data_IF_913301369104
#
_entry.id   IF_913301369104
#
_cell.length_a   1.000
_cell.length_b   1.000
_cell.length_c   1.000
_cell.angle_alpha   90.00
_cell.angle_beta   90.00
_cell.angle_gamma   90.00
#
_symmetry.space_group_name_H-M   'P 1'
#
loop_
_entity.id
_entity.type
_entity.pdbx_description
1 polymer ?
#
# COMPACT_ATOMS: atom_id res chain seq x y z
N UNK A 1 26.58 -15.76 21.70
CA UNK A 1 26.65 -14.36 21.63
C UNK A 1 26.66 -14.16 20.33
N UNK A 2 26.24 -13.06 19.30
CA UNK A 2 26.26 -12.26 18.41
C UNK A 2 26.96 -11.00 18.34
N UNK A 3 28.11 -11.55 17.50
CA UNK A 3 29.12 -10.20 17.70
C UNK A 3 27.98 -8.44 17.03
N UNK A 4 28.08 -7.78 18.25
CA UNK A 4 27.61 -6.18 17.71
C UNK A 4 27.36 -5.82 16.81
N UNK A 5 28.77 -5.53 16.26
CA UNK A 5 29.53 -5.45 14.86
C UNK A 5 28.57 -5.86 13.51
N UNK A 6 28.56 -6.96 13.34
CA UNK A 6 27.91 -7.97 12.48
C UNK A 6 26.62 -7.76 12.64
N UNK A 7 26.10 -7.38 13.70
CA UNK A 7 24.42 -7.15 13.82
C UNK A 7 24.11 -5.64 13.32
N UNK A 8 24.59 -4.74 13.61
CA UNK A 8 24.87 -3.64 13.31
C UNK A 8 24.70 -3.15 11.33
N UNK A 9 25.79 -4.05 11.08
CA UNK A 9 25.48 -3.74 9.77
C UNK A 9 24.87 -4.73 9.15
N UNK A 10 24.34 -5.78 9.48
CA UNK A 10 23.50 -6.20 8.68
C UNK A 10 21.90 -5.61 8.81
N UNK A 11 21.63 -4.97 9.93
CA UNK A 11 20.83 -3.62 10.37
C UNK A 11 20.97 -2.39 8.97
N UNK A 12 21.60 -2.14 9.27
CA UNK A 12 22.09 -0.95 8.08
C UNK A 12 22.08 -1.50 6.77
N UNK A 13 22.67 -2.52 6.53
CA UNK A 13 22.14 -3.30 5.36
C UNK A 13 20.36 -3.69 4.70
N UNK A 14 19.63 -4.00 5.84
CA UNK A 14 18.52 -4.21 5.69
C UNK A 14 17.86 -2.85 5.66
N UNK A 15 18.13 -1.95 6.36
CA UNK A 15 17.66 -0.78 5.92
C UNK A 15 17.65 0.19 4.53
N UNK A 16 19.44 0.10 4.38
CA UNK A 16 19.08 0.65 2.48
C UNK A 16 18.19 0.27 1.90
N UNK A 17 18.14 -0.97 2.05
CA UNK A 17 17.63 -2.05 1.10
C UNK A 17 16.03 -1.69 0.81
N UNK A 18 15.51 -1.54 2.02
CA UNK A 18 13.92 -1.01 1.99
C UNK A 18 13.97 0.39 1.67
N UNK A 19 14.88 1.69 2.16
CA UNK A 19 15.00 2.86 1.49
C UNK A 19 14.93 2.53 0.03
N UNK A 20 15.49 1.90 -0.77
CA UNK A 20 15.45 1.86 -2.03
C UNK A 20 14.20 1.20 -2.97
N UNK A 21 13.93 0.63 -2.03
CA UNK A 21 12.64 -0.62 -2.59
C UNK A 21 11.20 0.11 -1.84
N UNK A 22 10.55 0.96 -1.11
CA UNK A 22 9.44 1.27 -0.47
C UNK A 22 9.54 2.49 -0.16
N UNK A 23 8.96 3.33 -0.25
CA UNK A 23 8.54 5.06 -0.13
C UNK A 23 7.92 5.04 1.32
N UNK A 24 9.39 4.57 2.49
CA UNK A 24 9.38 4.78 3.32
C UNK A 24 9.36 6.13 4.34
N UNK A 25 9.84 6.85 3.31
CA UNK A 25 10.27 8.19 4.08
C UNK A 25 8.35 9.44 3.38
N UNK A 26 7.54 8.37 2.66
CA UNK A 26 6.38 8.93 2.14
C UNK A 26 5.31 8.64 3.34
N UNK A 27 4.40 9.69 3.63
CA UNK A 27 3.36 9.45 4.47
C UNK A 27 2.45 8.09 4.00
N UNK A 28 2.78 7.30 4.63
CA UNK A 28 2.16 6.03 4.24
C UNK A 28 1.58 4.70 5.30
N UNK A 29 0.52 3.95 5.51
CA UNK A 29 0.40 2.73 6.24
C UNK A 29 0.74 1.94 6.15
N UNK A 30 1.96 1.69 5.40
CA UNK A 30 2.87 0.52 4.94
C UNK A 30 1.96 -0.30 3.58
N UNK A 31 2.16 -1.42 3.53
CA UNK A 31 1.76 -2.85 2.57
C UNK A 31 0.24 -2.12 2.25
N UNK A 32 -0.61 -1.88 1.88
CA UNK A 32 -1.78 -1.63 2.22
C UNK A 32 -2.45 -3.15 1.61
N UNK A 33 -2.23 -3.46 0.93
CA UNK A 33 -3.11 -5.00 0.94
C UNK A 33 -2.27 -6.28 1.51
N UNK A 34 -2.61 -7.51 1.26
CA UNK A 34 -1.73 -8.80 1.77
C UNK A 34 -1.25 -9.70 0.47
N UNK A 35 -0.67 -10.32 0.37
CA UNK A 35 -0.09 -10.81 -0.89
C UNK A 35 -1.28 -11.97 -0.81
N UNK A 36 -1.81 -12.47 -2.09
CA UNK A 36 -2.46 -13.42 -2.12
C UNK A 36 -1.61 -14.74 -2.21
N UNK A 37 -2.10 -16.23 -1.86
CA UNK A 37 -1.03 -17.13 -2.17
C UNK A 37 -0.51 -17.15 -3.44
N UNK A 38 0.63 -17.63 -3.17
CA UNK A 38 1.81 -17.94 -4.70
C UNK A 38 1.77 -16.67 -5.47
N UNK A 39 1.64 -15.51 -4.93
CA UNK A 39 1.42 -14.08 -5.53
C UNK A 39 1.64 -12.78 -4.71
N UNK A 40 2.40 -11.56 -5.11
CA UNK A 40 2.83 -10.57 -4.96
C UNK A 40 1.73 -9.54 -5.30
N UNK A 41 1.46 -9.13 -3.78
CA UNK A 41 0.49 -7.75 -4.24
C UNK A 41 0.69 -7.01 -5.28
N UNK A 42 2.07 -6.17 -4.96
CA UNK A 42 2.65 -5.09 -6.18
C UNK A 42 2.89 -5.70 -7.40
N UNK A 43 2.39 -6.69 -7.34
CA UNK A 43 3.03 -7.21 -9.43
C UNK A 43 1.36 -7.39 -9.46
N UNK A 44 0.47 -7.93 -9.45
CA UNK A 44 -0.75 -7.78 -9.71
C UNK A 44 -1.44 -6.00 -9.74
N UNK A 45 -0.88 -5.27 -8.72
CA UNK A 45 -1.11 -3.82 -8.92
C UNK A 45 -0.58 -3.37 -10.13
N UNK A 46 0.59 -3.21 -10.20
CA UNK A 46 1.65 -3.15 -11.23
C UNK A 46 0.72 -3.61 -12.89
N UNK A 47 0.58 -4.61 -13.17
CA UNK A 47 0.18 -5.08 -13.85
C UNK A 47 -1.26 -4.76 -14.16
N UNK A 48 -2.76 -4.61 -13.34
CA UNK A 48 -3.34 -4.27 -13.44
C UNK A 48 -3.30 -2.60 -13.87
N UNK A 49 -1.89 -1.76 -13.85
CA UNK A 49 -1.82 -0.43 -14.32
C UNK A 49 -2.08 0.58 -13.21
N UNK A 50 -1.98 0.36 -12.02
CA UNK A 50 -2.65 0.90 -10.77
C UNK A 50 -0.97 1.83 -10.61
N UNK A 51 0.24 1.93 -10.85
CA UNK A 51 1.34 2.38 -10.44
C UNK A 51 0.87 4.19 -11.13
N UNK A 52 1.16 4.98 -9.83
CA UNK A 52 1.05 5.93 -9.53
C UNK A 52 -0.74 6.82 -9.85
N UNK A 53 -1.42 6.02 -9.71
CA UNK A 53 -2.77 5.68 -9.93
C UNK A 53 -3.29 7.02 -8.74
N UNK A 54 -3.74 8.40 -9.11
CA UNK A 54 -4.48 9.23 -8.11
C UNK A 54 -5.84 9.80 -8.33
N UNK A 55 -6.03 9.48 -6.68
CA UNK A 55 -7.45 9.86 -6.67
C UNK A 55 -7.27 10.93 -5.78
N UNK A 56 -8.09 12.09 -5.14
CA UNK A 56 -7.98 13.38 -4.51
C UNK A 56 -6.49 13.58 -4.35
N UNK A 57 -6.09 13.64 -3.30
CA UNK A 57 -4.41 13.70 -2.94
C UNK A 57 -3.78 12.44 -2.32
N UNK A 58 -4.51 11.07 -2.82
CA UNK A 58 -4.03 9.91 -2.49
C UNK A 58 -3.20 9.18 -3.65
N UNK A 59 -2.25 9.09 -3.51
CA UNK A 59 -1.55 8.66 -4.94
C UNK A 59 -1.07 6.62 -4.83
N UNK A 60 -1.14 5.59 -5.65
CA UNK A 60 -0.20 4.82 -5.62
C UNK A 60 1.23 5.00 -5.98
N UNK A 61 2.07 4.35 -5.03
CA UNK A 61 3.09 5.17 -4.56
C UNK A 61 4.29 4.46 -6.51
N UNK A 62 4.55 5.30 -6.76
CA UNK A 62 5.45 5.08 -8.44
C UNK A 62 6.52 4.19 -8.14
N UNK A 63 6.91 4.10 -6.56
CA UNK A 63 8.55 3.19 -6.36
C UNK A 63 7.60 1.76 -5.88
N UNK A 64 6.86 1.65 -5.23
CA UNK A 64 5.90 0.67 -4.81
C UNK A 64 4.72 0.19 -4.92
N UNK A 65 3.74 -0.42 -5.94
CA UNK A 65 2.56 -0.17 -6.17
C UNK A 65 1.71 -0.91 -4.95
N UNK A 66 2.23 -1.24 -4.02
CA UNK A 66 1.15 -1.84 -2.70
C UNK A 66 1.46 -0.65 -1.46
N UNK A 67 1.82 0.18 -1.96
CA UNK A 67 2.00 1.54 -1.17
C UNK A 67 1.03 2.69 -1.45
N UNK A 68 -0.46 2.76 -0.46
CA UNK A 68 -0.73 4.37 -1.09
C UNK A 68 -0.03 5.30 -0.67
N UNK A 69 0.01 6.24 -0.68
CA UNK A 69 0.71 7.70 -0.14
C UNK A 69 0.28 8.84 -0.15
N UNK A 70 0.21 9.31 0.46
CA UNK A 70 -0.62 10.61 0.77
C UNK A 70 0.45 11.77 0.22
N UNK A 71 0.03 12.70 -1.11
CA UNK A 71 0.59 13.40 -1.36
C UNK A 71 0.64 14.86 -0.68
N UNK A 72 -0.42 14.93 0.49
CA UNK A 72 -0.34 16.13 0.89
C UNK A 72 -1.66 16.64 0.99
N UNK A 73 -2.44 16.37 2.52
CA UNK A 73 -3.88 16.75 2.50
C UNK A 73 -4.93 15.44 1.77
N UNK A 74 -4.93 14.40 1.78
CA UNK A 74 -5.60 13.40 1.28
C UNK A 74 -6.36 13.28 2.68
N UNK A 75 -7.55 12.68 2.37
CA UNK A 75 -8.65 12.47 2.81
C UNK A 75 -8.61 10.96 3.32
N UNK A 76 -9.20 10.27 4.43
CA UNK A 76 -9.50 8.86 4.35
C UNK A 76 -10.34 8.32 3.24
N UNK A 77 -11.38 9.35 2.75
CA UNK A 77 -12.49 8.74 1.57
C UNK A 77 -11.19 8.68 0.85
N UNK A 78 -10.63 9.43 0.19
CA UNK A 78 -9.64 9.40 -0.95
C UNK A 78 -8.52 7.94 -0.87
N UNK A 79 -8.09 7.74 0.21
CA UNK A 79 -7.14 6.43 0.26
C UNK A 79 -8.25 5.41 0.21
N UNK A 80 -9.21 5.28 0.85
CA UNK A 80 -10.55 4.36 0.78
C UNK A 80 -10.81 4.14 -0.64
N UNK A 81 -10.98 4.89 -1.46
CA UNK A 81 -11.29 4.91 -2.85
C UNK A 81 -10.61 5.14 -3.88
N UNK A 82 -9.29 5.23 -3.29
CA UNK A 82 -7.76 4.43 -4.30
C UNK A 82 -7.92 3.36 -3.77
N UNK A 83 -7.62 2.85 -3.04
CA UNK A 83 -7.90 1.10 -2.50
C UNK A 83 -8.65 0.59 -2.76
N UNK A 84 -9.87 0.51 -3.02
CA UNK A 84 -10.63 -0.13 -3.63
C UNK A 84 -11.39 -0.13 -5.22
N UNK A 85 -10.90 1.04 -5.80
CA UNK A 85 -10.04 1.09 -7.26
C UNK A 85 -9.40 0.65 -7.36
N UNK A 86 -8.43 -0.01 -6.83
CA UNK A 86 -7.03 -0.39 -6.91
C UNK A 86 -7.55 -2.43 -7.03
N UNK A 87 -8.35 -2.49 -6.22
CA UNK A 87 -9.06 -3.82 -5.74
C UNK A 87 -10.06 -4.16 -7.28
N UNK A 88 -10.37 -3.81 -7.46
CA UNK A 88 -11.61 -3.86 -8.87
C UNK A 88 -10.71 -4.09 -10.07
N UNK A 89 -9.55 -3.42 -10.09
CA UNK A 89 -8.63 -3.47 -11.46
C UNK A 89 -7.97 -4.30 -11.39
N UNK A 90 -7.26 -4.52 -9.99
CA UNK A 90 -6.77 -5.88 -10.31
C UNK A 90 -7.88 -7.17 -10.35
N UNK A 91 -8.85 -7.30 -9.54
CA UNK A 91 -9.78 -8.15 -9.87
C UNK A 91 -10.17 -8.24 -11.37
N UNK A 92 -10.77 -7.44 -11.88
CA UNK A 92 -11.17 -6.92 -13.51
C UNK A 92 -9.57 -7.62 -13.92
N UNK A 93 -8.38 -7.96 -14.10
CA UNK A 93 -7.53 -8.33 -14.48
C UNK A 93 -6.59 -9.80 -14.22
N UNK A 94 -7.21 -10.02 -13.21
CA UNK A 94 -6.78 -11.07 -12.64
C UNK A 94 -7.42 -12.48 -12.12
N UNK A 95 -8.82 -11.75 -11.58
CA UNK A 95 -9.81 -12.43 -11.03
C UNK A 95 -9.49 -12.40 -9.92
N UNK A 96 -8.06 -11.95 -9.19
CA UNK A 96 -8.14 -11.90 -7.46
C UNK A 96 -8.55 -10.74 -6.83
N UNK A 97 -9.06 -10.78 -6.26
CA UNK A 97 -9.85 -9.99 -4.99
C UNK A 97 -8.36 -9.83 -3.90
N UNK A 98 -7.68 -8.53 -4.08
CA UNK A 98 -6.95 -8.44 -3.22
C UNK A 98 -7.97 -8.26 -1.65
N UNK A 99 -6.99 -8.41 -0.50
CA UNK A 99 -7.58 -8.24 0.64
C UNK A 99 -6.49 -7.36 1.41
N UNK A 100 -7.39 -6.18 2.21
CA UNK A 100 -6.63 -4.99 3.01
C UNK A 100 -6.17 -5.79 3.90
N UNK A 101 -5.02 -5.26 4.03
CA UNK A 101 -3.57 -5.28 5.12
C UNK A 101 -3.62 -4.21 6.46
N UNK A 102 -3.87 -3.13 5.90
CA UNK A 102 -3.85 -2.08 7.01
C UNK A 102 -5.49 -2.25 7.40
N UNK A 103 -5.63 -2.05 8.82
CA UNK A 103 -7.03 -1.60 9.32
C UNK A 103 -7.09 -0.25 8.82
N UNK A 104 -8.51 -0.44 8.72
CA UNK A 104 -9.69 1.04 8.38
C UNK A 104 -10.49 0.99 9.76
N UNK A 105 -10.43 2.49 10.46
CA UNK A 105 -11.12 2.50 11.50
C UNK A 105 -11.76 4.26 11.31
N UNK A 106 -12.48 4.24 12.04
CA UNK A 106 -13.84 5.02 12.11
C UNK A 106 -14.89 4.80 11.16
N UNK A 107 -15.87 5.47 10.98
CA UNK A 107 -17.28 5.58 10.57
C UNK A 107 -16.80 6.05 8.93
N UNK A 108 -17.17 5.63 7.71
CA UNK A 108 -17.17 6.41 6.45
C UNK A 108 -18.84 7.08 6.51
N UNK A 109 -18.89 8.16 5.71
CA UNK A 109 -19.98 8.92 5.26
C UNK A 109 -21.48 8.72 5.62
N UNK A 110 -21.32 6.70 4.10
CA UNK A 110 -22.05 5.70 3.93
C UNK A 110 -22.97 5.48 5.40
N UNK A 111 -21.97 5.39 6.33
CA UNK A 111 -22.18 4.12 7.63
C UNK A 111 -22.97 5.37 8.63
N UNK A 112 -22.65 6.60 8.36
CA UNK A 112 -23.58 7.65 9.79
C UNK A 112 -24.79 8.00 9.00
N UNK A 113 -25.92 6.88 8.08
CA UNK A 113 -27.25 7.72 8.16
C UNK A 113 -27.81 6.34 8.67
N UNK A 114 -28.60 6.42 9.54
CA UNK A 114 -29.07 5.05 10.04
C UNK A 114 -30.73 4.59 9.05
N UNK A 115 -30.83 3.57 8.77
CA UNK A 115 -31.69 2.94 7.46
C UNK A 115 -33.22 3.35 7.58
#
# INVERSE_FOLDING_TARGET
LGDPLVIAAEMDKITQSREATQPIKSRTGGSTFKNPPGQKAWQLIDAAGCRGLQIGGAQVSPMHTNFLINLGGATAADIETLGETVRQRVQANSGILLEWEIKRIGLTAKDSVPA
#
